data_IF_710951761901
#
_entry.id   IF_710951761901
#
_cell.length_a   1.000
_cell.length_b   1.000
_cell.length_c   1.000
_cell.angle_alpha   90.00
_cell.angle_beta   90.00
_cell.angle_gamma   90.00
#
_symmetry.space_group_name_H-M   'P 1'
#
loop_
_entity.id
_entity.type
_entity.pdbx_description
1 polymer ?
#
# COMPACT_ATOMS: atom_id res chain seq x y z
N UNK A 1 3.38 12.74 4.84
CA UNK A 1 2.39 12.48 5.86
C UNK A 1 3.37 11.88 7.02
N UNK A 2 4.02 10.48 6.75
CA UNK A 2 5.33 10.07 7.85
C UNK A 2 5.89 10.93 8.54
N UNK A 3 7.01 12.15 8.12
CA UNK A 3 7.44 12.88 8.61
C UNK A 3 6.36 13.62 9.03
N UNK A 4 5.08 13.90 8.95
CA UNK A 4 4.05 14.61 9.96
C UNK A 4 3.27 14.24 11.11
N UNK A 5 3.57 12.86 11.28
CA UNK A 5 2.86 11.89 12.51
C UNK A 5 4.32 11.87 12.60
N UNK A 6 5.74 12.03 12.78
CA UNK A 6 6.73 11.98 13.47
C UNK A 6 6.51 13.09 14.48
N UNK A 7 6.07 14.31 13.61
CA UNK A 7 6.25 15.78 14.18
C UNK A 7 5.25 15.85 15.60
N UNK A 8 4.00 15.56 14.87
CA UNK A 8 2.59 15.72 15.77
C UNK A 8 2.70 14.62 16.62
N UNK A 9 2.92 13.19 16.36
CA UNK A 9 2.82 12.36 17.63
C UNK A 9 3.92 11.52 17.71
N UNK A 10 4.92 11.70 17.71
CA UNK A 10 6.04 11.32 17.54
C UNK A 10 6.42 9.80 17.23
N UNK A 11 5.65 9.92 15.58
CA UNK A 11 5.72 8.78 14.46
C UNK A 11 4.39 7.84 14.40
N UNK A 12 4.85 6.54 13.36
CA UNK A 12 3.51 5.96 13.48
C UNK A 12 4.08 4.35 13.95
N UNK A 13 3.07 3.82 14.70
CA UNK A 13 2.92 2.93 15.57
C UNK A 13 2.63 1.19 14.80
N UNK A 14 1.13 1.77 14.18
CA UNK A 14 0.54 0.73 13.14
C UNK A 14 0.43 1.90 11.13
N UNK A 15 1.17 1.37 10.97
CA UNK A 15 0.61 1.14 9.21
C UNK A 15 -0.15 0.53 8.40
N UNK A 16 -1.66 1.20 8.33
CA UNK A 16 -2.33 0.50 7.48
C UNK A 16 -2.44 1.07 5.52
N UNK A 17 -1.94 -0.12 5.19
CA UNK A 17 -1.75 -0.02 3.91
C UNK A 17 -3.52 -0.08 3.02
N UNK A 18 -3.65 0.52 3.37
CA UNK A 18 -5.59 0.60 2.34
C UNK A 18 -5.78 0.89 1.27
N UNK A 19 -4.82 2.21 1.00
CA UNK A 19 -5.48 3.22 -0.61
C UNK A 19 -5.27 1.65 -1.74
N UNK A 20 -6.38 1.77 -2.59
CA UNK A 20 -6.58 0.90 -3.40
C UNK A 20 -7.74 1.61 -4.63
N UNK A 21 -7.14 0.77 -5.84
CA UNK A 21 -8.61 1.28 -6.79
C UNK A 21 -8.61 -0.08 -7.86
N UNK A 22 -9.40 0.01 -8.43
CA UNK A 22 -9.86 -0.90 -9.48
C UNK A 22 -10.18 -0.33 -10.91
N UNK A 23 -10.13 -1.22 -11.61
CA UNK A 23 -10.20 -1.05 -13.03
C UNK A 23 -10.71 -2.62 -13.55
N UNK A 24 -11.63 -2.70 -14.25
CA UNK A 24 -12.01 -3.98 -14.56
C UNK A 24 -12.39 -3.99 -16.21
N UNK A 25 -11.69 -4.85 -17.13
CA UNK A 25 -12.06 -4.69 -18.49
C UNK A 25 -11.40 -6.97 -18.86
N UNK A 26 -11.63 -6.51 -20.15
CA UNK A 26 -10.53 -8.20 -20.61
C UNK A 26 -9.54 -7.70 -20.83
N UNK A 27 -8.31 -8.79 -21.01
CA UNK A 27 -6.86 -8.58 -20.82
C UNK A 27 -6.21 -7.97 -21.74
N UNK A 28 -7.33 -8.18 -22.96
CA UNK A 28 -6.69 -7.97 -24.34
C UNK A 28 -6.95 -6.49 -24.62
N UNK A 29 -8.46 -5.83 -24.35
CA UNK A 29 -8.79 -4.98 -23.85
C UNK A 29 -8.37 -3.67 -22.53
N UNK A 30 -7.56 -4.19 -21.72
CA UNK A 30 -7.28 -3.50 -20.68
C UNK A 30 -6.06 -2.43 -21.11
N UNK A 31 -6.88 -1.23 -20.36
CA UNK A 31 -5.82 -0.04 -20.66
C UNK A 31 -4.28 0.23 -20.15
N UNK A 32 -3.08 0.06 -20.56
CA UNK A 32 -1.86 0.11 -20.22
C UNK A 32 -1.82 1.37 -18.79
N UNK A 33 -2.45 2.25 -19.36
CA UNK A 33 -2.57 3.30 -18.41
C UNK A 33 -3.51 2.92 -16.91
N UNK A 34 -4.30 2.36 -17.05
CA UNK A 34 -4.97 1.29 -16.12
C UNK A 34 -4.39 0.70 -15.49
N UNK A 35 -3.73 -0.25 -16.02
CA UNK A 35 -2.75 -0.86 -15.41
C UNK A 35 -1.77 -0.51 -14.62
N UNK A 36 -0.62 0.86 -15.20
CA UNK A 36 0.40 1.38 -14.37
C UNK A 36 -0.22 1.95 -12.91
N UNK A 37 -1.33 2.57 -12.77
CA UNK A 37 -2.34 3.42 -12.14
C UNK A 37 -2.07 2.28 -11.01
N UNK A 38 -2.95 1.10 -11.25
CA UNK A 38 -3.11 0.19 -10.36
C UNK A 38 -1.60 -0.69 -9.74
N UNK A 39 -1.18 -0.97 -10.55
CA UNK A 39 0.32 -1.16 -9.78
C UNK A 39 0.61 0.06 -8.97
N UNK A 40 0.64 1.20 -9.01
CA UNK A 40 1.12 2.26 -8.60
C UNK A 40 0.55 2.43 -7.07
N UNK A 41 -0.82 2.20 -7.38
CA UNK A 41 -1.44 2.51 -5.82
C UNK A 41 -1.62 0.92 -5.31
N UNK A 42 -1.94 0.43 -6.16
CA UNK A 42 -2.11 -1.08 -4.64
C UNK A 42 -0.88 -2.07 -4.89
N UNK A 43 0.22 -1.77 -5.18
CA UNK A 43 1.59 -2.60 -4.97
C UNK A 43 2.51 -1.55 -4.56
N UNK A 44 3.10 -0.86 -5.04
CA UNK A 44 4.13 0.51 -5.09
C UNK A 44 4.21 1.52 -4.21
N UNK A 45 2.75 1.99 -3.47
CA UNK A 45 2.29 2.33 -2.46
C UNK A 45 2.73 2.18 -1.12
N UNK A 46 2.17 0.55 -1.25
CA UNK A 46 2.38 -0.06 0.10
C UNK A 46 4.16 -0.59 0.54
N UNK A 47 4.91 -0.75 -0.74
CA UNK A 47 6.27 -0.71 -0.99
C UNK A 47 6.90 0.73 -0.28
N UNK A 48 6.29 1.91 -0.61
CA UNK A 48 6.99 3.49 -0.41
C UNK A 48 7.19 3.55 1.08
N UNK A 49 5.39 3.62 1.17
CA UNK A 49 4.56 3.60 3.03
C UNK A 49 5.52 2.81 3.96
N UNK A 50 5.89 1.76 3.50
CA UNK A 50 6.29 0.90 4.36
C UNK A 50 7.69 1.17 4.69
N UNK A 51 8.44 1.46 3.62
CA UNK A 51 10.09 1.72 3.31
C UNK A 51 10.20 3.63 4.25
N UNK A 52 9.28 3.79 4.50
CA UNK A 52 9.06 5.02 4.87
C UNK A 52 9.07 5.19 6.50
N UNK A 53 7.86 4.05 6.62
CA UNK A 53 7.75 3.89 8.47
C UNK A 53 8.48 2.94 8.83
N UNK A 54 9.13 1.94 8.30
CA UNK A 54 9.89 0.97 8.91
C UNK A 54 10.90 1.16 10.05
N UNK A 55 11.92 2.58 9.55
CA UNK A 55 13.07 3.09 10.24
C UNK A 55 12.31 3.04 11.93
N UNK A 56 11.80 4.07 11.70
CA UNK A 56 11.20 4.36 12.88
C UNK A 56 10.58 3.33 14.29
N UNK A 57 9.78 2.88 13.10
CA UNK A 57 8.91 1.22 13.89
C UNK A 57 10.62 0.35 14.71
N UNK A 58 11.41 0.16 13.72
CA UNK A 58 13.23 -0.50 14.20
C UNK A 58 13.32 0.18 15.34
N UNK A 59 13.67 1.60 15.46
CA UNK A 59 14.20 2.47 16.34
C UNK A 59 13.50 2.31 17.61
N UNK A 60 11.90 2.26 17.85
CA UNK A 60 11.39 1.85 18.59
C UNK A 60 11.64 0.24 19.59
N UNK A 61 11.86 -0.44 18.36
CA UNK A 61 11.60 -2.18 18.67
C UNK A 61 9.88 -2.16 18.78
N UNK A 62 9.31 -1.77 18.08
CA UNK A 62 7.60 -1.86 17.84
C UNK A 62 7.02 -1.43 17.03
N UNK A 63 6.25 -1.72 15.76
CA UNK A 63 5.00 -1.24 14.48
C UNK A 63 5.00 -2.65 14.31
N UNK A 64 3.10 -2.24 13.94
CA UNK A 64 2.65 -3.08 12.96
C UNK A 64 2.31 -2.67 11.65
N UNK A 65 2.10 -3.43 10.48
CA UNK A 65 1.93 -3.43 9.11
C UNK A 65 0.58 -4.25 9.07
N UNK A 66 -0.43 -3.19 8.30
CA UNK A 66 -1.09 -4.56 7.74
C UNK A 66 -1.76 -4.38 6.20
N UNK A 67 -1.52 -4.95 5.59
CA UNK A 67 -1.45 -4.65 4.10
C UNK A 67 -3.37 -5.47 3.61
N UNK A 68 -4.31 -4.58 3.10
CA UNK A 68 -5.64 -5.02 2.82
C UNK A 68 -5.26 -5.40 1.39
N UNK A 69 -5.12 -6.68 1.07
CA UNK A 69 -5.29 -7.22 -0.22
C UNK A 69 -6.79 -7.75 -0.15
N UNK A 70 -6.82 -8.92 -1.59
CA UNK A 70 -8.15 -9.13 -2.31
C UNK A 70 -8.02 -10.65 -2.33
N UNK A 71 -8.92 -10.75 -1.86
CA UNK A 71 -9.66 -12.87 -2.79
C UNK A 71 -9.04 -12.82 -4.12
N UNK A 72 -9.67 -11.74 -5.12
CA UNK A 72 -9.18 -11.94 -6.08
C UNK A 72 -7.20 -11.54 -6.58
N UNK A 73 -6.54 -11.15 -5.17
CA UNK A 73 -5.21 -11.22 -6.08
C UNK A 73 -4.91 -12.79 -5.28
N UNK A 74 -5.31 -13.72 -4.88
CA UNK A 74 -5.50 -14.95 -4.35
C UNK A 74 -5.59 -15.88 -5.51
N UNK A 75 -7.07 -15.58 -5.98
CA UNK A 75 -7.87 -16.89 -6.45
C UNK A 75 -8.05 -16.65 -8.30
N UNK A 76 -8.10 -14.98 -8.43
CA UNK A 76 -8.57 -14.66 -9.49
C UNK A 76 -9.81 -14.01 -9.79
N UNK A 77 -10.30 -13.09 -10.74
CA UNK A 77 -11.46 -13.25 -10.97
C UNK A 77 -11.78 -14.00 -12.48
N UNK A 78 -12.82 -14.79 -12.53
CA UNK A 78 -13.87 -15.36 -13.74
C UNK A 78 -14.65 -14.28 -14.88
#
# INVERSE_FOLDING_TARGET
MIAYAEREFGGVDILVNNAGIQHVDAVEDFPVESWDKIIAINLSSVFHSTRLALPGMKAKGWGRIVNIASVHGLVGST
#
